data_IF_102748696216
#
_entry.id   IF_102748696216
#
_cell.length_a   1.000
_cell.length_b   1.000
_cell.length_c   1.000
_cell.angle_alpha   90.00
_cell.angle_beta   90.00
_cell.angle_gamma   90.00
#
_symmetry.space_group_name_H-M   'P 1'
#
loop_
_entity.id
_entity.type
_entity.pdbx_description
1 polymer ?
#
# COMPACT_ATOMS: atom_id res chain seq x y z
N UNK A 1 -37.70 -15.94 36.35
CA UNK A 1 -36.24 -15.49 36.30
C UNK A 1 -35.10 -16.77 35.83
N UNK A 2 -34.75 -17.31 36.27
CA UNK A 2 -34.10 -18.63 35.96
C UNK A 2 -34.10 -19.29 34.66
N UNK A 3 -35.58 -19.35 33.84
CA UNK A 3 -35.07 -19.78 32.35
C UNK A 3 -35.33 -18.92 31.62
N UNK A 4 -35.40 -17.25 31.79
CA UNK A 4 -34.65 -16.15 31.06
C UNK A 4 -33.31 -16.18 30.83
N UNK A 5 -32.58 -16.15 32.07
CA UNK A 5 -31.01 -16.39 32.45
C UNK A 5 -30.81 -17.26 31.69
N UNK A 6 -31.20 -18.18 31.68
CA UNK A 6 -30.31 -20.04 30.98
C UNK A 6 -31.24 -19.64 29.37
N UNK A 7 -31.99 -19.23 29.48
CA UNK A 7 -31.89 -18.96 27.44
C UNK A 7 -30.89 -17.38 27.10
N UNK A 8 -30.54 -16.48 28.08
CA UNK A 8 -29.69 -15.49 27.51
C UNK A 8 -28.14 -15.91 27.51
N UNK A 9 -27.73 -17.04 28.68
CA UNK A 9 -26.68 -17.71 28.07
C UNK A 9 -26.71 -18.61 27.66
N UNK A 10 -27.38 -19.42 26.94
CA UNK A 10 -27.72 -20.72 25.89
C UNK A 10 -27.59 -19.24 24.39
N UNK A 11 -28.24 -18.84 24.17
CA UNK A 11 -27.80 -17.46 22.87
C UNK A 11 -26.53 -17.06 22.79
N UNK A 12 -26.30 -16.66 23.89
CA UNK A 12 -24.78 -15.65 23.89
C UNK A 12 -23.89 -17.14 23.66
N UNK A 13 -23.90 -17.70 23.94
CA UNK A 13 -22.80 -19.36 23.97
C UNK A 13 -23.23 -19.54 22.32
N UNK A 14 -24.15 -19.98 21.55
CA UNK A 14 -24.53 -19.97 19.92
C UNK A 14 -23.93 -18.87 19.68
N UNK A 15 -24.12 -17.57 19.85
CA UNK A 15 -23.68 -16.36 18.87
C UNK A 15 -22.01 -16.72 19.18
N UNK A 16 -20.99 -16.62 20.46
CA UNK A 16 -19.86 -16.82 20.38
C UNK A 16 -19.39 -17.73 19.61
N UNK A 17 -20.09 -19.27 19.30
CA UNK A 17 -19.60 -20.28 18.68
C UNK A 17 -19.47 -19.75 17.22
N UNK A 18 -20.95 -19.64 16.76
CA UNK A 18 -21.39 -19.01 15.50
C UNK A 18 -19.76 -17.78 15.17
N UNK A 19 -19.29 -17.08 15.72
CA UNK A 19 -18.43 -16.23 15.52
C UNK A 19 -17.19 -16.34 15.71
N UNK A 20 -16.66 -17.73 16.45
CA UNK A 20 -15.18 -18.28 16.39
C UNK A 20 -15.60 -19.04 14.95
N UNK A 21 -16.93 -19.49 14.33
CA UNK A 21 -17.03 -20.27 12.79
C UNK A 21 -16.49 -19.46 11.65
N UNK A 22 -17.08 -17.81 12.50
CA UNK A 22 -17.30 -16.92 11.22
C UNK A 22 -15.76 -16.67 10.81
N UNK A 23 -14.35 -16.29 12.49
CA UNK A 23 -13.45 -16.02 12.38
C UNK A 23 -12.11 -16.36 11.60
N UNK A 24 -12.86 -18.03 11.08
CA UNK A 24 -12.18 -19.13 10.46
C UNK A 24 -12.53 -19.26 8.77
N UNK A 25 -13.51 -18.00 8.39
CA UNK A 25 -13.92 -18.22 6.79
C UNK A 25 -12.92 -17.28 6.25
N UNK A 26 -12.56 -17.63 4.96
CA UNK A 26 -11.88 -16.86 3.96
C UNK A 26 -12.54 -15.73 4.26
N UNK A 27 -13.68 -15.68 3.89
CA UNK A 27 -14.17 -14.05 4.03
C UNK A 27 -14.10 -13.07 5.07
N UNK A 28 -13.60 -13.85 6.17
CA UNK A 28 -13.09 -13.44 7.63
C UNK A 28 -11.54 -12.58 6.70
N UNK A 29 -11.28 -13.64 6.85
CA UNK A 29 -9.75 -13.51 6.31
C UNK A 29 -9.31 -12.36 5.78
N UNK A 30 -9.95 -12.47 4.54
CA UNK A 30 -9.72 -11.66 3.39
C UNK A 30 -10.08 -10.65 3.96
N UNK A 31 -10.61 -9.81 4.93
CA UNK A 31 -10.95 -8.56 5.33
C UNK A 31 -8.90 -8.30 6.00
N UNK A 32 -8.30 -9.05 6.37
CA UNK A 32 -7.10 -8.58 6.35
C UNK A 32 -5.70 -8.91 5.39
N UNK A 33 -4.82 -7.19 4.93
CA UNK A 33 -4.16 -7.82 3.96
C UNK A 33 -2.68 -8.30 5.12
N UNK A 34 -2.31 -7.60 6.20
CA UNK A 34 -1.44 -8.11 6.56
C UNK A 34 -1.94 -9.28 7.89
N UNK A 35 -0.74 -10.47 7.82
CA UNK A 35 -0.65 -11.18 8.83
C UNK A 35 0.49 -11.75 9.00
N UNK A 36 1.00 -12.38 10.27
CA UNK A 36 2.35 -13.28 10.89
C UNK A 36 2.69 -13.98 9.74
N UNK A 37 1.59 -14.35 8.41
CA UNK A 37 2.48 -16.10 7.40
C UNK A 37 2.23 -14.75 6.40
N UNK A 38 2.14 -13.92 6.17
CA UNK A 38 1.90 -12.76 4.89
C UNK A 38 3.24 -12.80 4.53
N UNK A 39 3.05 -12.95 2.73
CA UNK A 39 3.04 -12.10 1.31
C UNK A 39 3.89 -12.53 0.72
N UNK A 40 3.27 -12.30 -0.64
CA UNK A 40 3.06 -13.11 -1.68
C UNK A 40 3.06 -12.13 -2.97
N UNK A 41 4.17 -12.37 -3.89
CA UNK A 41 3.78 -11.74 -5.37
C UNK A 41 2.46 -11.80 -5.60
N UNK A 42 1.87 -12.90 -5.81
CA UNK A 42 0.66 -13.32 -6.89
C UNK A 42 -0.37 -12.78 -5.88
N UNK A 43 -0.37 -12.99 -4.30
CA UNK A 43 -1.28 -12.71 -3.65
C UNK A 43 -1.19 -12.32 -1.94
N UNK A 44 -2.21 -11.73 -1.01
CA UNK A 44 -1.81 -11.47 0.36
C UNK A 44 -1.26 -12.22 1.05
N UNK A 45 -1.39 -13.62 0.86
CA UNK A 45 -1.03 -14.67 2.03
C UNK A 45 -0.16 -16.03 1.58
N UNK A 46 0.37 -15.95 0.64
CA UNK A 46 1.29 -16.90 0.46
C UNK A 46 2.50 -16.69 1.92
N UNK A 47 3.10 -18.07 2.26
CA UNK A 47 4.03 -17.98 3.20
C UNK A 47 5.55 -18.01 2.51
N UNK A 48 6.05 -16.80 1.92
CA UNK A 48 7.71 -16.47 1.45
C UNK A 48 8.61 -17.13 2.06
N UNK A 49 8.36 -17.14 3.55
CA UNK A 49 9.68 -17.54 4.54
C UNK A 49 10.24 -16.44 5.05
N UNK A 50 11.32 -16.27 4.99
CA UNK A 50 12.30 -15.64 5.38
C UNK A 50 13.46 -15.30 4.71
N UNK A 51 14.18 -14.46 4.79
CA UNK A 51 15.34 -14.18 4.00
C UNK A 51 15.21 -13.82 2.83
N UNK A 52 14.40 -12.19 2.40
CA UNK A 52 14.21 -11.75 1.46
C UNK A 52 15.54 -11.20 0.57
N UNK A 53 15.33 -11.25 -0.75
CA UNK A 53 16.93 -10.39 -1.18
C UNK A 53 16.03 -9.16 -0.95
N UNK A 54 15.03 -8.64 -1.84
CA UNK A 54 14.44 -7.29 -1.84
C UNK A 54 12.55 -7.60 -1.31
N UNK A 55 12.26 -6.43 -0.92
CA UNK A 55 10.83 -6.11 -0.09
C UNK A 55 10.57 -4.70 -1.32
N UNK A 56 9.21 -4.27 -1.60
CA UNK A 56 8.73 -2.99 -1.82
C UNK A 56 7.70 -2.92 -0.71
N UNK A 57 7.68 -1.22 -0.49
CA UNK A 57 6.33 -0.18 0.48
C UNK A 57 5.56 0.03 -0.70
N UNK A 58 4.60 0.74 -0.54
CA UNK A 58 3.95 1.73 -1.27
C UNK A 58 2.11 1.58 -1.60
N UNK A 59 2.21 2.17 -2.39
CA UNK A 59 0.73 2.72 -2.45
C UNK A 59 -0.10 1.13 -3.49
N UNK A 60 -1.05 1.99 -4.33
CA UNK A 60 -1.43 0.82 -5.50
C UNK A 60 -0.41 1.35 -6.90
N UNK A 61 0.33 2.43 -7.02
CA UNK A 61 1.23 2.26 -8.04
C UNK A 61 2.66 1.13 -8.09
N UNK A 62 3.03 0.99 -6.47
CA UNK A 62 3.87 -0.18 -6.22
C UNK A 62 3.50 -1.43 -6.09
N UNK A 63 1.81 -1.53 -5.70
CA UNK A 63 1.21 -2.56 -5.84
C UNK A 63 1.30 -3.39 -7.17
N UNK A 64 0.66 -2.53 -8.12
CA UNK A 64 0.73 -2.97 -9.24
C UNK A 64 2.12 -2.52 -10.40
N UNK A 65 3.36 -2.24 -9.53
CA UNK A 65 4.80 -2.14 -10.06
C UNK A 65 5.21 -3.27 -10.12
N UNK A 66 5.49 -4.02 -8.89
CA UNK A 66 6.01 -5.41 -8.62
C UNK A 66 5.83 -6.33 -8.62
N UNK A 67 7.03 -7.48 -9.36
CA UNK A 67 6.15 -9.07 -9.29
C UNK A 67 7.30 -9.75 -9.66
N UNK A 68 7.95 -10.10 -8.40
CA UNK A 68 9.37 -11.01 -7.74
C UNK A 68 9.12 -12.49 -8.25
N UNK A 69 9.66 -12.42 -9.42
CA UNK A 69 9.63 -14.18 -9.85
C UNK A 69 11.08 -14.94 -10.00
N UNK A 70 11.94 -14.17 -10.03
CA UNK A 70 13.45 -14.57 -10.94
C UNK A 70 14.36 -14.59 -8.95
N UNK A 71 13.79 -13.30 -8.02
CA UNK A 71 14.23 -13.55 -7.06
C UNK A 71 13.85 -13.43 -5.68
N UNK A 72 14.21 -13.93 -4.33
CA UNK A 72 13.37 -14.32 -3.14
C UNK A 72 12.62 -12.87 -3.06
N UNK A 73 11.70 -12.46 -3.47
CA UNK A 73 11.33 -10.34 -3.10
C UNK A 73 9.98 -10.74 -2.38
N UNK A 74 9.69 -9.33 -2.27
CA UNK A 74 7.67 -9.31 -1.73
C UNK A 74 7.88 -7.98 -1.91
N UNK A 75 6.30 -8.43 -2.24
CA UNK A 75 5.44 -6.81 -2.98
C UNK A 75 4.55 -6.64 -1.29
N UNK A 76 5.09 -5.41 -0.43
CA UNK A 76 4.17 -5.09 0.95
C UNK A 76 3.69 -3.87 0.63
N UNK A 77 3.20 -2.97 -1.14
CA UNK A 77 2.38 -2.21 -1.63
C UNK A 77 0.64 -2.81 -1.24
N UNK A 78 0.17 -1.55 -0.67
CA UNK A 78 -1.28 -2.12 -0.85
C UNK A 78 -1.98 -0.96 -1.15
N UNK A 79 -3.11 -0.62 -1.40
CA UNK A 79 -4.01 0.13 -1.68
C UNK A 79 -4.27 1.59 -0.83
N UNK A 80 -3.92 2.55 -1.18
CA UNK A 80 -4.24 3.84 -0.28
C UNK A 80 -3.34 4.04 0.96
N UNK A 81 -1.93 3.31 0.58
CA UNK A 81 -1.16 3.45 1.79
C UNK A 81 -0.05 4.34 1.53
N UNK A 82 -0.09 5.21 2.64
CA UNK A 82 1.27 6.42 2.56
C UNK A 82 2.51 5.47 3.75
N UNK A 83 2.95 6.90 3.87
CA UNK A 83 4.58 6.75 4.46
C UNK A 83 4.47 6.43 6.15
N UNK A 84 3.57 6.48 6.53
CA UNK A 84 3.37 6.01 8.06
C UNK A 84 3.19 4.55 8.14
N UNK A 85 1.72 4.08 7.46
CA UNK A 85 1.47 2.78 7.30
C UNK A 85 2.61 2.21 6.48
N UNK A 86 3.46 2.74 5.31
CA UNK A 86 4.80 2.27 5.35
C UNK A 86 5.88 1.75 5.87
N UNK A 87 6.09 2.96 6.97
CA UNK A 87 6.85 2.88 8.11
C UNK A 87 6.34 1.53 9.17
N UNK A 88 5.29 1.31 9.44
CA UNK A 88 4.58 0.39 10.12
C UNK A 88 4.78 -1.28 9.79
N UNK A 89 4.64 -0.99 8.23
CA UNK A 89 4.43 -2.00 8.08
C UNK A 89 6.10 -2.22 8.26
N UNK A 90 7.13 -1.89 7.73
CA UNK A 90 8.66 -1.72 7.82
C UNK A 90 8.83 -2.56 8.96
N UNK A 91 8.43 -1.78 10.09
CA UNK A 91 8.91 -2.05 11.70
C UNK A 91 8.53 -3.36 11.76
N UNK A 92 6.99 -3.73 11.03
CA UNK A 92 6.61 -5.24 11.65
C UNK A 92 7.45 -6.01 11.05
N UNK A 93 8.19 -6.05 9.63
CA UNK A 93 8.35 -7.04 8.86
C UNK A 93 9.43 -7.00 8.57
N UNK A 94 10.83 -5.85 8.86
CA UNK A 94 11.84 -6.22 8.55
C UNK A 94 12.61 -7.05 8.86
N UNK A 95 12.42 -8.15 9.48
CA UNK A 95 12.88 -9.39 10.00
C UNK A 95 12.93 -10.68 9.03
N UNK A 96 12.18 -10.19 8.00
CA UNK A 96 11.69 -10.93 6.96
C UNK A 96 12.83 -10.73 5.68
N UNK A 97 13.36 -9.38 5.69
CA UNK A 97 14.84 -9.36 5.09
C UNK A 97 15.98 -9.51 5.28
N UNK A 98 16.55 -10.11 4.72
CA UNK A 98 17.82 -10.82 5.04
C UNK A 98 18.93 -9.41 5.37
N UNK A 99 19.84 -9.76 6.31
CA UNK A 99 20.94 -9.02 6.13
C UNK A 99 21.40 -8.52 4.71
N UNK A 100 21.55 -7.15 4.73
CA UNK A 100 22.18 -6.48 3.73
C UNK A 100 20.78 -6.26 2.54
N UNK A 101 19.07 -7.38 2.71
CA UNK A 101 18.67 -7.24 1.49
C UNK A 101 18.03 -5.26 1.69
N UNK A 102 17.61 -5.55 0.15
CA UNK A 102 17.26 -4.29 -0.05
C UNK A 102 15.22 -3.66 0.23
N UNK A 103 15.69 -2.64 0.63
CA UNK A 103 13.99 -2.30 0.67
C UNK A 103 13.67 -0.91 -0.06
N UNK A 104 12.59 -1.39 -1.23
CA UNK A 104 12.33 -0.70 -2.12
C UNK A 104 11.07 0.50 -1.67
N UNK A 105 11.47 1.80 -1.35
CA UNK A 105 10.27 2.83 -0.77
C UNK A 105 10.23 3.74 -1.87
N UNK A 106 9.26 3.43 -2.62
CA UNK A 106 8.71 4.33 -3.95
C UNK A 106 8.18 5.34 -3.71
N UNK A 107 8.30 6.90 -4.45
CA UNK A 107 8.22 7.76 -4.16
C UNK A 107 7.45 8.24 -5.62
N UNK A 108 6.31 8.54 -5.21
CA UNK A 108 5.26 9.00 -6.07
C UNK A 108 4.98 10.43 -5.78
N UNK A 109 4.37 10.92 -7.60
CA UNK A 109 4.23 12.38 -7.43
C UNK A 109 3.41 12.90 -5.85
N UNK A 110 2.63 12.93 -5.50
CA UNK A 110 2.02 13.43 -4.07
C UNK A 110 2.70 12.88 -2.88
N UNK A 111 4.01 11.89 -3.20
CA UNK A 111 4.69 11.49 -1.64
C UNK A 111 4.51 12.44 -0.79
N UNK A 112 5.16 13.44 -1.49
CA UNK A 112 6.19 14.74 0.08
C UNK A 112 4.79 15.39 0.62
N UNK A 113 3.54 15.37 0.05
CA UNK A 113 2.32 15.98 0.26
C UNK A 113 1.20 14.85 0.69
N UNK A 114 1.28 13.70 0.72
CA UNK A 114 0.12 13.29 0.78
C UNK A 114 -0.71 12.60 2.14
N UNK A 115 0.51 12.76 3.61
CA UNK A 115 -0.48 13.09 4.77
C UNK A 115 -1.20 14.27 4.80
N UNK A 116 -1.24 14.91 3.88
CA UNK A 116 -2.83 16.27 4.01
C UNK A 116 -4.00 15.22 3.56
N UNK A 117 -4.06 13.93 3.12
CA UNK A 117 -5.33 13.48 2.75
C UNK A 117 -5.77 12.70 3.96
N UNK A 118 -4.54 12.22 4.63
CA UNK A 118 -4.92 11.80 6.30
C UNK A 118 -5.53 12.51 6.75
N UNK A 119 -5.67 13.64 6.77
CA UNK A 119 -6.50 15.07 7.78
C UNK A 119 -7.93 15.09 7.42
N UNK A 120 -8.22 13.77 6.30
CA UNK A 120 -9.31 14.24 6.02
C UNK A 120 -10.46 13.46 6.60
N UNK A 121 -11.58 12.89 6.91
CA UNK A 121 -12.07 11.71 7.18
C UNK A 121 -12.65 10.59 6.67
N UNK A 122 -12.70 10.99 5.42
CA UNK A 122 -13.14 10.62 4.61
C UNK A 122 -12.06 9.04 4.47
N UNK A 123 -11.01 9.41 4.24
CA UNK A 123 -9.40 8.71 4.31
C UNK A 123 -9.55 7.31 5.21
N UNK A 124 -9.89 7.72 6.51
CA UNK A 124 -10.01 6.87 7.14
C UNK A 124 -11.22 5.85 7.44
N UNK A 125 -11.28 4.58 6.88
CA UNK A 125 -12.32 4.14 6.80
C UNK A 125 -12.30 2.57 7.35
N UNK A 126 -13.20 1.98 7.83
CA UNK A 126 -13.34 0.99 8.65
C UNK A 126 -12.05 -0.60 7.91
N UNK A 127 -12.81 -0.41 6.69
CA UNK A 127 -11.84 -1.00 5.96
C UNK A 127 -10.48 -0.96 6.08
N UNK A 128 -9.67 0.53 5.62
CA UNK A 128 -8.90 0.70 6.09
C UNK A 128 -8.00 0.09 7.50
N UNK A 129 -8.57 0.61 8.37
CA UNK A 129 -8.18 -0.18 9.57
C UNK A 129 -8.03 -1.88 9.78
N UNK A 130 -9.12 -2.28 9.09
CA UNK A 130 -9.23 -3.85 9.26
C UNK A 130 -7.72 -4.21 8.56
N UNK A 131 -7.20 -3.63 7.02
CA UNK A 131 -6.03 -4.23 6.72
C UNK A 131 -5.21 -4.46 7.31
N UNK A 132 -4.98 -3.13 7.81
CA UNK A 132 -3.28 -2.86 9.52
C UNK A 132 -3.86 -3.85 10.70
N UNK A 133 -4.86 -3.83 11.09
CA UNK A 133 -5.13 -4.14 12.47
C UNK A 133 -4.61 -5.00 13.03
N UNK A 134 -3.42 -5.42 12.71
CA UNK A 134 -2.66 -6.94 13.33
C UNK A 134 -1.48 -6.58 13.50
N UNK A 135 -0.38 -5.38 12.57
CA UNK A 135 0.62 -4.28 12.37
C UNK A 135 0.59 -3.30 13.66
N UNK A 136 -0.71 -2.65 13.81
CA UNK A 136 -0.85 -1.44 14.95
C UNK A 136 -0.28 -2.01 16.17
N UNK A 137 0.23 -1.18 16.78
CA UNK A 137 0.18 -1.07 18.41
C UNK A 137 -1.31 -0.96 18.78
N UNK A 138 -1.28 -1.24 20.32
CA UNK A 138 -2.55 -0.59 20.92
C UNK A 138 -2.42 1.15 20.92
N UNK A 139 -1.48 1.99 20.75
CA UNK A 139 -1.12 2.78 20.82
C UNK A 139 -1.32 4.14 20.00
N UNK A 140 -1.19 3.42 18.35
CA UNK A 140 -1.81 3.78 17.23
C UNK A 140 -3.44 3.45 17.08
N UNK A 141 -3.93 2.10 17.64
CA UNK A 141 -5.52 1.79 17.32
C UNK A 141 -5.91 2.88 18.34
N UNK A 142 -5.73 3.09 19.52
CA UNK A 142 -6.68 3.88 20.29
C UNK A 142 -6.10 5.49 19.98
N UNK A 143 -5.62 5.95 18.98
CA UNK A 143 -5.52 7.25 18.08
C UNK A 143 -6.15 7.43 17.10
N UNK A 144 -7.08 6.26 16.88
CA UNK A 144 -7.87 5.94 15.44
C UNK A 144 -9.47 6.46 15.80
N UNK A 145 -9.95 7.44 14.78
CA UNK A 145 -11.52 7.35 14.93
C UNK A 145 -12.45 6.48 14.74
N UNK A 146 -13.37 5.86 16.03
CA UNK A 146 -14.09 4.89 16.05
C UNK A 146 -13.35 3.65 16.55
N UNK A 147 -12.00 3.82 16.86
CA UNK A 147 -11.32 2.49 17.27
C UNK A 147 -12.02 1.32 18.53
N UNK A 148 -13.01 1.92 19.05
CA UNK A 148 -13.79 1.06 19.64
C UNK A 148 -14.78 0.21 18.87
N UNK A 149 -15.42 0.74 17.69
CA UNK A 149 -16.32 -0.22 16.86
C UNK A 149 -15.01 -0.99 15.97
N UNK A 150 -13.85 -0.83 15.35
CA UNK A 150 -13.56 -1.20 14.56
C UNK A 150 -12.84 -2.17 15.53
N UNK A 151 -12.17 -2.59 17.15
CA UNK A 151 -11.86 -3.72 17.67
C UNK A 151 -13.03 -4.21 17.82
N UNK A 152 -14.53 -3.75 18.30
CA UNK A 152 -15.79 -4.50 18.42
C UNK A 152 -15.84 -5.67 17.26
N UNK A 153 -15.68 -4.99 16.04
CA UNK A 153 -15.80 -5.13 14.63
C UNK A 153 -14.92 -6.68 14.73
N UNK A 154 -13.63 -6.15 14.87
CA UNK A 154 -12.54 -7.47 14.96
C UNK A 154 -12.84 -8.64 16.34
N UNK A 155 -13.08 -7.97 16.96
CA UNK A 155 -13.54 -9.16 17.77
C UNK A 155 -14.80 -10.08 17.75
N UNK A 156 -16.18 -9.31 18.05
CA UNK A 156 -17.81 -9.83 17.15
C UNK A 156 -17.77 -9.46 16.12
N UNK A 157 -17.36 -9.73 15.40
CA UNK A 157 -18.06 -9.56 13.65
C UNK A 157 -19.30 -9.80 13.38
N UNK A 158 -20.16 -10.82 14.01
CA UNK A 158 -21.57 -11.11 14.34
C UNK A 158 -22.31 -10.44 14.94
N UNK A 159 -21.77 -9.47 16.19
CA UNK A 159 -22.65 -9.10 16.74
C UNK A 159 -22.81 -7.53 16.25
N UNK A 160 -21.81 -6.69 15.07
CA UNK A 160 -21.51 -5.71 14.40
C UNK A 160 -22.91 -6.11 13.67
N UNK A 161 -22.71 -7.32 12.53
CA UNK A 161 -23.34 -7.52 11.32
C UNK A 161 -23.84 -8.68 11.27
N UNK A 162 -24.81 -9.48 11.78
CA UNK A 162 -25.07 -10.74 12.02
C UNK A 162 -25.66 -11.31 10.29
N UNK A 163 -25.44 -10.52 9.79
CA UNK A 163 -25.68 -11.34 8.02
C UNK A 163 -24.85 -11.97 7.50
N UNK A 164 -23.52 -11.28 7.72
CA UNK A 164 -21.88 -12.34 7.79
C UNK A 164 -21.87 -13.86 8.42
N UNK A 165 -22.76 -14.32 8.65
CA UNK A 165 -23.24 -15.57 9.41
C UNK A 165 -23.23 -16.58 8.13
N UNK A 166 -23.73 -15.79 6.91
CA UNK A 166 -24.32 -16.40 5.48
C UNK A 166 -22.86 -17.28 5.20
N UNK A 167 -21.59 -16.75 5.51
CA UNK A 167 -19.94 -17.56 4.95
C UNK A 167 -19.85 -18.29 5.64
N UNK A 168 -20.48 -18.50 7.07
CA UNK A 168 -19.87 -19.78 7.96
C UNK A 168 -20.52 -21.19 7.05
N UNK A 169 -21.82 -20.74 6.24
CA UNK A 169 -22.07 -22.15 5.27
C UNK A 169 -21.52 -21.70 3.97
N UNK A 170 -21.00 -20.50 3.28
CA UNK A 170 -21.33 -20.25 2.08
C UNK A 170 -20.16 -18.92 1.90
N UNK A 171 -18.50 -20.17 2.06
CA UNK A 171 -17.70 -19.00 2.19
C UNK A 171 -17.17 -18.93 0.91
N UNK A 172 -15.94 -17.82 0.70
CA UNK A 172 -15.83 -17.54 -0.30
C UNK A 172 -14.00 -17.87 -0.46
N UNK A 173 -13.90 -17.73 -1.50
CA UNK A 173 -12.81 -18.45 -2.21
C UNK A 173 -11.70 -17.55 -1.37
N UNK A 174 -10.38 -17.98 -1.80
CA UNK A 174 -8.96 -16.97 -0.99
C UNK A 174 -9.02 -16.07 -2.09
N UNK A 175 -8.89 -14.76 -1.20
CA UNK A 175 -8.33 -13.81 -2.30
C UNK A 175 -6.61 -13.71 -2.63
N UNK A 176 -6.66 -14.48 -3.18
CA UNK A 176 -5.29 -14.64 -4.07
C UNK A 176 -4.52 -14.03 -5.35
N UNK A 177 -5.80 -13.56 -6.34
CA UNK A 177 -5.08 -13.04 -7.21
C UNK A 177 -5.76 -11.43 -7.44
N UNK A 178 -6.25 -10.81 -6.70
CA UNK A 178 -6.33 -9.03 -6.59
C UNK A 178 -5.34 -8.61 -7.87
N UNK A 179 -4.41 -9.15 -8.08
CA UNK A 179 -3.19 -8.23 -9.12
C UNK A 179 -2.99 -8.78 -10.76
N UNK A 180 -3.81 -9.93 -10.97
CA UNK A 180 -3.61 -10.16 -12.06
C UNK A 180 -4.64 -9.47 -12.60
N UNK A 181 -4.40 -8.32 -13.53
CA UNK A 181 -4.87 -7.26 -14.80
C UNK A 181 -4.78 -7.66 -15.56
N UNK A 182 -4.86 -8.10 -16.99
CA UNK A 182 -4.16 -8.28 -18.14
C UNK A 182 -4.50 -7.47 -19.58
N UNK A 183 -6.02 -6.31 -18.84
CA UNK A 183 -6.63 -5.54 -19.27
C UNK A 183 -5.53 -4.51 -19.98
N UNK A 184 -5.30 -4.66 -21.54
CA UNK A 184 -4.98 -3.42 -22.20
C UNK A 184 -6.11 -2.40 -22.83
N UNK A 185 -5.52 -0.83 -22.53
CA UNK A 185 -6.93 0.16 -23.04
C UNK A 185 -5.73 0.33 -23.96
N UNK A 186 -7.00 0.78 -25.06
CA UNK A 186 -6.16 1.78 -25.89
C UNK A 186 -5.90 3.31 -26.04
N UNK A 187 -4.98 3.13 -27.02
CA UNK A 187 -4.15 4.78 -26.39
C UNK A 187 -5.19 6.18 -26.14
N UNK A 188 -6.32 5.69 -27.15
CA UNK A 188 -7.28 7.18 -26.28
C UNK A 188 -8.46 7.13 -25.17
N UNK A 189 -8.58 5.63 -24.50
CA UNK A 189 -8.33 5.62 -23.14
C UNK A 189 -7.53 5.66 -22.04
N UNK A 190 -6.22 5.39 -22.35
CA UNK A 190 -5.07 5.87 -21.34
C UNK A 190 -5.07 6.98 -21.68
N UNK A 191 -4.98 7.73 -22.82
CA UNK A 191 -5.41 9.29 -22.66
C UNK A 191 -6.00 9.97 -21.83
N UNK A 192 -7.61 9.67 -21.70
CA UNK A 192 -8.81 10.08 -21.26
C UNK A 192 -8.55 9.38 -19.50
N UNK A 193 -7.73 8.55 -19.17
CA UNK A 193 -7.63 7.88 -17.97
C UNK A 193 -6.58 8.78 -17.70
N UNK A 194 -5.48 9.01 -18.10
CA UNK A 194 -4.69 10.17 -17.33
C UNK A 194 -5.22 11.61 -17.34
N UNK A 195 -6.12 12.06 -18.09
CA UNK A 195 -6.59 13.85 -17.43
C UNK A 195 -7.50 13.33 -15.99
N UNK A 196 -8.52 12.03 -16.24
CA UNK A 196 -8.96 11.90 -15.22
C UNK A 196 -8.57 11.58 -13.70
N UNK A 197 -7.15 11.00 -13.95
CA UNK A 197 -6.04 11.06 -12.24
C UNK A 197 -5.87 12.12 -11.78
N UNK A 198 -5.53 13.36 -12.80
CA UNK A 198 -5.57 14.91 -12.82
C UNK A 198 -6.24 15.11 -11.98
N UNK A 199 -7.15 15.35 -12.38
CA UNK A 199 -8.84 16.04 -12.34
C UNK A 199 -9.00 15.20 -10.53
N UNK A 200 -9.21 13.97 -10.22
CA UNK A 200 -9.63 13.40 -9.35
C UNK A 200 -7.96 14.03 -8.00
N UNK A 201 -6.92 13.86 -8.21
CA UNK A 201 -5.74 14.70 -7.84
C UNK A 201 -6.13 16.03 -7.24
N UNK A 202 -6.37 16.96 -8.15
CA UNK A 202 -6.78 18.22 -7.66
C UNK A 202 -7.96 18.27 -7.13
N UNK A 203 -8.88 17.44 -7.35
CA UNK A 203 -10.40 17.34 -6.11
C UNK A 203 -9.66 17.00 -4.63
N UNK A 204 -8.53 15.98 -4.55
CA UNK A 204 -8.47 14.99 -3.52
C UNK A 204 -7.50 15.87 -2.67
N UNK A 205 -6.87 16.95 -3.39
CA UNK A 205 -5.78 18.13 -2.52
C UNK A 205 -6.53 19.41 -2.51
N UNK A 206 -7.70 19.52 -2.79
CA UNK A 206 -8.43 20.97 -2.71
C UNK A 206 -7.51 21.77 -3.77
N UNK A 207 -6.98 21.74 -4.85
CA UNK A 207 -6.01 22.47 -5.45
C UNK A 207 -6.77 22.64 -6.41
N UNK A 208 -6.68 24.04 -7.52
CA UNK A 208 -7.58 24.36 -8.55
C UNK A 208 -6.05 24.32 -9.75
N UNK A 209 -4.82 24.55 -9.14
CA UNK A 209 -4.11 24.95 -10.35
C UNK A 209 -2.72 24.16 -9.99
N UNK A 210 -1.98 23.55 -10.67
CA UNK A 210 -0.76 22.62 -10.42
C UNK A 210 0.13 23.48 -9.57
N UNK A 211 0.29 24.78 -9.24
CA UNK A 211 1.19 25.47 -8.29
C UNK A 211 0.60 25.63 -7.04
N UNK A 212 -0.78 25.41 -7.08
CA UNK A 212 -1.25 25.51 -5.39
C UNK A 212 -0.52 24.01 -4.91
N UNK A 213 -0.14 23.14 -5.42
CA UNK A 213 0.38 21.84 -5.20
C UNK A 213 1.38 21.98 -3.96
N UNK A 214 2.40 23.36 -4.43
CA UNK A 214 3.34 23.40 -3.29
C UNK A 214 3.04 24.53 -2.79
N UNK A 215 1.62 25.39 -2.68
CA UNK A 215 1.83 26.53 -1.90
C UNK A 215 1.58 26.24 -0.32
N UNK A 216 1.91 27.20 0.20
CA UNK A 216 2.03 27.63 1.90
C UNK A 216 1.17 26.44 2.70
N UNK A 217 0.57 26.69 2.18
CA UNK A 217 -0.71 25.56 2.85
C UNK A 217 0.39 24.13 2.91
N UNK A 218 0.81 23.57 1.76
CA UNK A 218 1.20 21.95 1.73
C UNK A 218 2.74 22.01 2.65
N UNK A 219 3.16 23.19 3.29
CA UNK A 219 4.49 23.09 3.68
C UNK A 219 4.91 22.19 5.30
N UNK A 220 3.46 22.18 5.57
CA UNK A 220 3.76 21.60 7.34
C UNK A 220 3.56 19.76 6.73
N UNK A 221 2.88 19.48 5.59
CA UNK A 221 2.77 18.08 5.25
C UNK A 221 3.94 17.62 4.39
N UNK A 222 4.74 18.34 3.65
CA UNK A 222 6.15 18.28 3.01
C UNK A 222 7.03 18.11 4.44
N UNK A 223 7.40 19.05 4.70
CA UNK A 223 8.37 19.29 5.82
C UNK A 223 7.63 17.75 6.69
N UNK A 224 6.70 17.12 7.10
CA UNK A 224 6.56 15.88 7.72
C UNK A 224 6.82 15.04 6.66
N UNK A 225 6.42 14.77 5.39
CA UNK A 225 6.91 13.88 5.20
C UNK A 225 8.15 13.90 4.36
N UNK A 226 9.12 14.81 4.53
CA UNK A 226 10.55 14.70 4.57
C UNK A 226 11.27 14.12 5.87
N UNK A 227 10.48 14.29 6.80
CA UNK A 227 11.14 13.81 8.07
C UNK A 227 10.72 12.31 8.13
N UNK A 228 9.25 11.65 7.85
CA UNK A 228 9.30 10.24 7.57
C UNK A 228 9.64 9.82 6.84
N UNK A 229 10.25 10.26 5.69
CA UNK A 229 10.95 9.55 4.85
C UNK A 229 12.12 9.33 4.66
N UNK A 230 13.33 10.43 5.60
CA UNK A 230 14.64 10.40 6.59
C UNK A 230 14.48 9.05 7.29
N UNK A 231 13.16 9.12 8.77
CA UNK A 231 13.60 8.47 9.21
C UNK A 231 13.39 6.85 8.88
N UNK A 232 12.72 6.60 7.62
CA UNK A 232 12.44 4.96 7.03
C UNK A 232 14.11 4.83 6.56
N UNK A 233 14.41 5.51 6.20
CA UNK A 233 15.94 5.76 5.61
C UNK A 233 17.17 5.28 6.54
N UNK A 234 16.79 6.29 7.65
CA UNK A 234 17.73 5.67 9.21
C UNK A 234 17.13 4.31 9.23
N UNK A 235 16.05 4.02 9.80
CA UNK A 235 15.81 2.60 10.17
C UNK A 235 16.53 1.69 9.27
N UNK A 236 16.28 1.43 8.21
CA UNK A 236 16.67 1.17 7.59
C UNK A 236 18.46 0.50 7.51
N UNK A 237 19.15 1.53 7.04
CA UNK A 237 20.58 1.56 7.63
C UNK A 237 20.81 1.01 9.15
N UNK A 238 20.16 1.33 10.12
CA UNK A 238 20.37 1.18 11.52
C UNK A 238 20.45 -0.50 11.25
N UNK A 239 19.04 -1.06 10.89
CA UNK A 239 18.97 -2.73 10.62
C UNK A 239 19.68 -3.37 9.31
N UNK A 240 21.18 -2.41 9.25
CA UNK A 240 21.52 -3.11 8.09
C UNK A 240 20.96 -3.81 6.83
N UNK A 241 19.82 -3.26 6.58
CA UNK A 241 18.87 -3.17 5.36
C UNK A 241 19.42 -1.69 4.45
N UNK A 242 19.42 -2.12 2.96
CA UNK A 242 19.80 -1.17 1.71
C UNK A 242 18.10 -0.56 1.20
N UNK A 243 17.81 0.57 1.55
CA UNK A 243 16.97 1.53 1.56
C UNK A 243 17.51 1.89 0.23
N UNK A 244 16.44 1.98 -0.64
CA UNK A 244 16.56 2.22 -2.34
C UNK A 244 15.13 3.41 -2.66
N UNK A 245 15.24 4.59 -2.62
CA UNK A 245 14.37 5.03 -3.25
C UNK A 245 13.38 5.15 -4.86
N UNK A 246 12.65 5.00 -5.09
CA UNK A 246 12.09 4.18 -6.43
C UNK A 246 11.02 5.39 -6.83
N UNK A 247 10.83 5.90 -8.13
CA UNK A 247 9.84 5.85 -8.77
C UNK A 247 9.45 5.22 -9.61
N UNK A 248 8.04 4.84 -9.77
CA UNK A 248 7.09 3.34 -10.62
C UNK A 248 7.13 4.18 -11.71
N UNK A 249 7.55 3.47 -13.27
CA UNK A 249 6.63 3.87 -14.12
C UNK A 249 5.12 4.09 -14.44
N UNK A 250 5.15 5.16 -14.99
CA UNK A 250 3.34 5.39 -15.47
C UNK A 250 3.71 6.22 -17.33
N UNK A 251 2.29 5.58 -17.64
CA UNK A 251 2.70 6.13 -18.92
C UNK A 251 2.71 7.28 -19.66
N UNK A 252 3.55 7.28 -20.58
CA UNK A 252 3.84 8.81 -21.45
C UNK A 252 2.61 9.81 -21.69
N UNK A 253 1.15 9.08 -21.55
CA UNK A 253 0.33 10.55 -20.94
C UNK A 253 0.16 10.61 -20.36
N UNK A 254 0.26 9.95 -18.87
CA UNK A 254 -0.01 10.22 -17.60
C UNK A 254 1.32 11.26 -17.24
N UNK A 255 2.56 11.03 -17.58
CA UNK A 255 3.82 11.53 -17.21
C UNK A 255 3.86 12.95 -17.80
N UNK A 256 3.56 13.46 -19.11
CA UNK A 256 3.71 14.50 -19.77
C UNK A 256 2.31 15.62 -18.85
N UNK A 257 1.27 14.99 -17.70
CA UNK A 257 0.93 15.96 -17.11
C UNK A 257 1.46 16.58 -16.69
N UNK A 258 2.80 16.00 -15.68
CA UNK A 258 3.30 16.60 -14.55
C UNK A 258 4.72 17.63 -15.35
N UNK A 259 4.28 18.82 -15.16
CA UNK A 259 5.40 19.70 -15.65
C UNK A 259 6.95 19.66 -14.54
N UNK A 260 7.52 20.26 -15.28
CA UNK A 260 9.07 20.10 -15.01
C UNK A 260 8.83 20.67 -13.94
N UNK A 261 8.78 22.13 -13.41
CA UNK A 261 8.34 22.72 -12.09
C UNK A 261 7.50 21.51 -11.47
N UNK A 262 6.65 20.98 -11.11
CA UNK A 262 5.69 19.99 -10.81
C UNK A 262 6.96 18.96 -10.03
N UNK A 263 8.00 18.07 -11.34
CA UNK A 263 8.39 17.34 -10.95
C UNK A 263 10.15 17.89 -10.12
N UNK A 264 9.86 19.00 -10.34
CA UNK A 264 11.34 19.90 -8.81
C UNK A 264 10.74 20.07 -7.88
N UNK A 265 9.71 20.43 -7.59
CA UNK A 265 9.18 20.56 -6.59
C UNK A 265 8.61 19.42 -5.60
N UNK A 266 7.97 18.52 -6.29
CA UNK A 266 7.21 17.39 -5.29
C UNK A 266 7.97 16.31 -5.62
N UNK A 267 8.85 16.11 -6.13
CA UNK A 267 9.75 14.73 -6.29
C UNK A 267 11.45 15.07 -5.42
N UNK A 268 12.02 15.70 -6.71
CA UNK A 268 13.01 16.14 -6.72
C UNK A 268 13.61 16.68 -5.41
N UNK A 269 13.01 18.18 -5.34
CA UNK A 269 13.21 18.97 -4.00
C UNK A 269 13.21 17.84 -2.26
N UNK A 270 11.88 17.26 -2.79
CA UNK A 270 11.40 16.42 -1.84
C UNK A 270 12.91 14.82 -1.48
N UNK A 271 13.08 14.28 -2.51
CA UNK A 271 14.44 13.44 -2.18
C UNK A 271 15.33 14.08 -1.54
N UNK A 272 15.56 15.23 -2.43
CA UNK A 272 16.87 15.86 -1.75
C UNK A 272 16.90 16.33 -0.38
N UNK A 273 15.68 16.76 0.18
CA UNK A 273 15.48 17.34 1.31
C UNK A 273 15.75 16.29 2.49
N UNK A 274 14.87 14.81 1.82
CA UNK A 274 14.92 13.77 2.88
C UNK A 274 16.05 12.92 2.72
N UNK A 275 16.69 12.24 1.13
CA UNK A 275 17.80 11.43 1.26
C UNK A 275 18.98 12.34 1.78
N UNK A 276 19.55 12.84 2.92
CA UNK A 276 20.54 13.20 3.48
C UNK A 276 21.72 11.56 3.68
N UNK A 277 20.91 10.55 3.52
CA UNK A 277 22.49 9.46 3.10
C UNK A 277 23.19 8.99 2.31
N UNK A 278 22.47 9.61 1.08
CA UNK A 278 22.69 9.73 -0.55
C UNK A 278 22.52 7.73 -0.57
N UNK A 279 21.39 7.75 0.21
CA UNK A 279 20.96 6.23 -0.96
C UNK A 279 20.34 6.15 -1.89
N UNK A 280 20.65 5.42 -2.94
CA UNK A 280 20.24 5.06 -4.06
C UNK A 280 18.64 5.62 -4.26
N UNK A 281 18.75 6.52 -5.20
CA UNK A 281 17.43 7.08 -5.96
C UNK A 281 17.37 6.57 -7.57
N UNK A 282 16.51 5.33 -7.85
CA UNK A 282 16.26 4.91 -9.37
C UNK A 282 14.97 5.84 -9.82
N UNK A 283 14.93 6.66 -10.84
CA UNK A 283 14.02 7.57 -11.34
C UNK A 283 13.33 6.83 -12.23
N UNK A 284 12.18 5.76 -12.85
CA UNK A 284 11.64 5.36 -13.86
C UNK A 284 10.76 6.11 -14.15
N UNK A 285 10.02 7.35 -13.51
CA UNK A 285 8.65 7.72 -14.04
C UNK A 285 8.85 8.28 -15.41
N UNK A 286 9.55 8.61 -15.96
CA UNK A 286 9.64 9.08 -16.91
C UNK A 286 11.00 8.20 -18.21
N UNK A 287 11.25 7.15 -18.05
CA UNK A 287 11.74 6.03 -18.38
C UNK A 287 11.49 5.56 -20.05
N UNK A 288 11.79 6.20 -21.30
CA UNK A 288 11.44 5.74 -22.16
C UNK A 288 11.79 4.11 -23.24
N UNK A 289 12.15 3.04 -21.73
CA UNK A 289 12.42 1.62 -21.66
C UNK A 289 10.63 1.18 -21.46
N UNK A 290 10.09 2.39 -20.47
CA UNK A 290 9.00 1.86 -20.14
C UNK A 290 7.32 2.68 -20.89
N UNK A 291 7.69 3.42 -22.23
CA UNK A 291 6.93 4.16 -22.66
C UNK A 291 5.89 3.91 -23.56
N UNK A 292 6.29 1.98 -23.93
CA UNK A 292 4.94 1.31 -24.46
C UNK A 292 3.89 1.18 -23.87
N UNK A 293 2.46 2.09 -24.12
CA UNK A 293 1.92 1.66 -23.38
C UNK A 293 0.66 0.27 -23.27
N UNK A 294 1.24 -0.82 -24.17
CA UNK A 294 1.18 -1.86 -24.19
C UNK A 294 1.25 -2.69 -22.57
N UNK A 295 2.09 -1.68 -21.96
CA UNK A 295 2.81 -2.31 -20.62
C UNK A 295 1.88 -2.02 -19.67
N UNK A 296 0.87 -1.09 -19.42
CA UNK A 296 -0.14 -0.60 -19.03
C UNK A 296 -1.38 -0.91 -19.24
N UNK A 297 -1.94 -0.96 -17.30
CA UNK A 297 -3.71 -1.36 -17.27
C UNK A 297 -4.08 0.69 -16.93
N UNK A 298 -4.45 0.83 -17.88
CA UNK A 298 -4.91 2.44 -17.32
C UNK A 298 -3.66 3.24 -18.55
N UNK A 299 -3.29 4.26 -17.50
CA UNK A 299 -2.23 5.55 -17.28
C UNK A 299 -1.48 5.41 -16.29
N UNK A 300 -1.64 4.81 -14.91
CA UNK A 300 -1.40 4.84 -13.81
C UNK A 300 -0.18 3.42 -13.56
N UNK A 301 -0.93 2.44 -14.09
CA UNK A 301 -0.66 1.34 -13.76
C UNK A 301 -0.28 0.36 -14.46
N UNK A 302 0.93 -0.12 -13.93
CA UNK A 302 1.60 -1.62 -15.27
C UNK A 302 0.54 -3.05 -15.07
N UNK A 303 0.92 -3.58 -15.80
CA UNK A 303 -0.04 -4.76 -16.35
C UNK A 303 1.09 -5.76 -16.03
N UNK A 304 0.61 -7.17 -16.33
CA UNK A 304 1.32 -8.38 -15.65
C UNK A 304 2.54 -8.11 -16.08
N UNK A 305 2.47 -7.76 -17.89
CA UNK A 305 4.01 -7.57 -18.63
C UNK A 305 4.58 -6.66 -18.28
N UNK A 306 4.08 -5.63 -18.21
CA UNK A 306 5.19 -4.15 -17.56
C UNK A 306 5.91 -4.40 -16.30
N UNK A 307 4.72 -5.22 -15.21
CA UNK A 307 5.23 -5.34 -14.06
C UNK A 307 6.65 -5.84 -13.96
N UNK A 308 6.44 -7.24 -14.73
CA UNK A 308 7.50 -8.12 -14.94
C UNK A 308 9.06 -7.28 -15.33
N UNK A 309 8.74 -6.76 -16.67
CA UNK A 309 9.83 -5.87 -16.76
C UNK A 309 10.20 -4.91 -16.12
N UNK A 310 9.29 -4.32 -15.45
CA UNK A 310 10.18 -3.31 -14.19
C UNK A 310 10.66 -3.55 -13.63
N UNK A 311 10.20 -4.91 -12.44
CA UNK A 311 10.57 -5.79 -11.70
C UNK A 311 12.19 -5.94 -11.94
N UNK A 312 12.69 -6.75 -13.44
CA UNK A 312 13.76 -7.48 -13.83
C UNK A 312 14.74 -6.19 -13.66
N UNK A 313 14.21 -5.42 -14.40
CA UNK A 313 14.80 -3.99 -14.49
C UNK A 313 15.62 -3.25 -13.41
N UNK A 314 14.48 -3.15 -12.17
CA UNK A 314 15.01 -3.03 -10.76
C UNK A 314 15.97 -3.70 -10.26
N UNK A 315 15.93 -4.98 -10.12
CA UNK A 315 16.63 -6.15 -10.08
C UNK A 315 17.85 -6.34 -10.38
N UNK A 316 18.02 -5.70 -11.97
CA UNK A 316 18.86 -5.63 -12.71
C UNK A 316 20.13 -4.74 -11.92
N UNK A 317 19.26 -3.10 -12.30
CA UNK A 317 19.96 -2.05 -11.92
C UNK A 317 20.69 -2.09 -10.18
N UNK A 318 20.03 -2.91 -9.62
CA UNK A 318 20.85 -2.89 -8.10
C UNK A 318 21.86 -4.06 -7.88
N UNK A 319 21.67 -4.87 -9.23
CA UNK A 319 22.94 -5.97 -9.34
C UNK A 319 22.51 -6.61 -8.27
N UNK A 320 21.35 -7.05 -7.98
CA UNK A 320 20.89 -8.58 -7.49
C UNK A 320 21.21 -9.58 -8.10
N UNK A 321 21.32 -10.77 -8.32
CA UNK A 321 21.68 -11.80 -8.73
C UNK A 321 20.77 -12.83 -8.77
N UNK A 322 20.50 -13.65 -9.43
CA UNK A 322 19.24 -14.26 -9.75
C UNK A 322 20.09 -15.79 -9.20
#
# INVERSE_FOLDING_TARGET
MLVFLFMGCFSCSILLCLNKAYLKTNHWKNQFLFTKNFISNNGYRDNLGRNLDIVNLGSNPALNGFFYEKVRGANWATGSQGFPMDFEILKYYHSYVKDGGYVLIPIMPFSSISNFLETRPQYWSDSYYMKFAKILDCEQVNKLPNFRKVLLKMRFPLVVNPKLAIFIFHDVPVDSNLLINEQTMQATEVEYDAKKWIMSWKTEFCVKEYKDFWGEKFNPFFDSGVNMLSEMIDYCLYRNLKPVLVTIPMSSYLANEFTLEFRQKLIYDFVNAANKKNVRFLDYMFDDRFSNPELFNGSFFLNMKGRKIFTEQVVKDLGIKD
#
